data_IF_588814268280
#
_entry.id   IF_588814268280
#
_cell.length_a   1.000
_cell.length_b   1.000
_cell.length_c   1.000
_cell.angle_alpha   90.00
_cell.angle_beta   90.00
_cell.angle_gamma   90.00
#
_symmetry.space_group_name_H-M   'P 1'
#
loop_
_entity.id
_entity.type
_entity.pdbx_description
1 polymer ?
#
# COMPACT_ATOMS: atom_id res chain seq x y z
N UNK A 1 -49.90 -25.42 -18.67
CA UNK A 1 -49.87 -24.60 -17.60
C UNK A 1 -48.68 -23.92 -17.86
N UNK A 2 -48.27 -22.85 -17.57
CA UNK A 2 -47.05 -21.89 -18.15
C UNK A 2 -46.29 -22.35 -16.54
N UNK A 3 -44.79 -22.15 -16.43
CA UNK A 3 -43.47 -21.07 -16.30
C UNK A 3 -42.21 -21.56 -16.25
N UNK A 4 -41.28 -20.23 -17.14
CA UNK A 4 -39.88 -20.58 -16.62
C UNK A 4 -39.76 -19.63 -15.29
N UNK A 5 -38.35 -19.24 -14.62
CA UNK A 5 -37.28 -19.40 -15.16
C UNK A 5 -36.20 -19.80 -13.43
N UNK A 6 -35.11 -20.34 -13.48
CA UNK A 6 -34.07 -19.86 -12.82
C UNK A 6 -33.92 -20.01 -11.34
N UNK A 7 -32.81 -20.48 -10.84
CA UNK A 7 -31.92 -20.22 -9.87
C UNK A 7 -30.33 -20.32 -9.87
N UNK A 8 -29.92 -19.68 -9.49
CA UNK A 8 -28.41 -19.73 -9.25
C UNK A 8 -28.45 -19.52 -7.93
N UNK A 9 -27.78 -20.46 -6.83
CA UNK A 9 -27.10 -20.40 -5.43
C UNK A 9 -25.99 -21.04 -5.81
N UNK A 10 -24.63 -19.97 -6.20
CA UNK A 10 -23.35 -20.28 -5.49
C UNK A 10 -23.10 -20.86 -3.93
N UNK A 11 -22.63 -21.35 -3.77
CA UNK A 11 -21.80 -22.28 -2.92
C UNK A 11 -20.22 -21.78 -3.28
N UNK A 12 -19.54 -21.21 -3.56
CA UNK A 12 -18.55 -20.23 -3.03
C UNK A 12 -17.35 -21.02 -2.02
N UNK A 13 -17.13 -22.78 -2.16
CA UNK A 13 -16.15 -23.52 -0.85
C UNK A 13 -15.02 -22.55 -1.12
N UNK A 14 -15.03 -21.70 -0.38
CA UNK A 14 -13.46 -21.16 -0.18
C UNK A 14 -13.36 -22.00 1.15
N UNK A 15 -13.06 -22.50 1.19
CA UNK A 15 -11.93 -24.05 1.96
C UNK A 15 -11.34 -23.04 3.17
N UNK A 16 -12.02 -23.63 4.66
CA UNK A 16 -11.39 -23.53 5.66
C UNK A 16 -10.09 -24.36 5.77
N UNK A 17 -9.27 -23.34 5.59
CA UNK A 17 -7.79 -23.66 6.49
C UNK A 17 -6.73 -22.48 5.80
N UNK A 18 -7.08 -21.05 6.99
CA UNK A 18 -6.03 -20.72 7.34
C UNK A 18 -5.40 -20.83 8.36
N UNK A 19 -4.68 -21.40 8.49
CA UNK A 19 -3.41 -22.19 9.71
C UNK A 19 -2.71 -20.77 10.09
N UNK A 20 -3.26 -20.33 11.92
CA UNK A 20 -2.46 -19.27 12.20
C UNK A 20 -1.27 -19.75 12.58
N UNK A 21 -0.32 -19.33 11.65
CA UNK A 21 0.84 -19.09 12.30
C UNK A 21 1.24 -17.71 12.73
N UNK A 22 1.55 -17.67 13.59
CA UNK A 22 2.07 -15.66 13.93
C UNK A 22 3.29 -15.32 13.21
N UNK A 23 3.24 -14.16 12.36
CA UNK A 23 3.79 -13.82 11.63
C UNK A 23 3.31 -13.52 9.79
N UNK A 24 1.84 -13.80 10.36
CA UNK A 24 1.22 -13.40 8.54
C UNK A 24 2.08 -11.68 8.50
N UNK A 25 2.55 -11.64 7.45
CA UNK A 25 3.56 -10.49 6.89
C UNK A 25 3.22 -9.41 7.13
N UNK A 26 3.29 -8.29 7.55
CA UNK A 26 2.21 -7.25 7.21
C UNK A 26 1.89 -6.69 6.02
N UNK A 27 2.77 -7.05 4.88
CA UNK A 27 2.32 -6.98 3.97
C UNK A 27 1.06 -7.89 3.21
N UNK A 28 0.81 -8.86 3.96
CA UNK A 28 -0.25 -9.81 3.66
C UNK A 28 -1.39 -9.24 4.13
N UNK A 29 -1.28 -8.69 5.46
CA UNK A 29 -2.50 -8.34 5.27
C UNK A 29 -3.16 -6.73 5.03
N UNK A 30 -2.48 -6.09 4.54
CA UNK A 30 -2.29 -4.65 3.55
C UNK A 30 -2.96 -5.50 2.50
N UNK A 31 -2.31 -5.65 1.64
CA UNK A 31 -2.73 -6.88 0.52
C UNK A 31 -4.75 -7.75 0.59
N UNK A 32 -4.68 -8.25 1.97
CA UNK A 32 -6.05 -8.36 2.12
C UNK A 32 -7.02 -7.55 2.20
N UNK A 33 -6.90 -6.29 3.05
CA UNK A 33 -7.30 -5.39 2.93
C UNK A 33 -7.57 -4.66 1.99
N UNK A 34 -6.79 -4.00 0.97
CA UNK A 34 -6.83 -3.57 -0.06
C UNK A 34 -8.29 -4.36 -1.47
N UNK A 35 -7.92 -5.66 -1.05
CA UNK A 35 -8.87 -6.85 -1.96
C UNK A 35 -10.19 -6.63 -1.69
N UNK A 36 -10.13 -6.66 -0.31
CA UNK A 36 -11.92 -6.63 0.17
C UNK A 36 -12.19 -5.43 -0.04
N UNK A 37 -11.71 -4.00 0.79
CA UNK A 37 -12.34 -3.16 1.01
C UNK A 37 -12.39 -2.01 0.02
N UNK A 38 -11.58 -2.01 -1.13
CA UNK A 38 -11.05 -1.59 -2.37
C UNK A 38 -11.20 0.69 -1.60
N UNK A 39 -10.65 0.70 -0.52
CA UNK A 39 -10.57 2.15 -0.13
C UNK A 39 -10.17 2.84 -1.06
N UNK A 40 -11.06 3.89 -0.86
CA UNK A 40 -11.00 5.38 -1.98
C UNK A 40 -10.71 6.70 -1.01
N UNK A 41 -10.09 7.44 -1.57
CA UNK A 41 -9.45 8.84 -0.88
C UNK A 41 -8.58 9.49 -1.03
N UNK A 42 -8.17 9.91 0.11
CA UNK A 42 -6.77 10.64 0.24
C UNK A 42 -5.81 9.61 0.54
N UNK A 43 -4.13 9.69 0.47
CA UNK A 43 -3.47 8.98 0.71
C UNK A 43 -3.27 8.67 2.40
N UNK A 44 -3.52 9.96 3.23
CA UNK A 44 -3.57 9.86 4.51
C UNK A 44 -5.01 8.98 5.17
N UNK A 45 -5.86 9.08 4.65
CA UNK A 45 -6.96 8.19 5.11
C UNK A 45 -6.75 6.83 5.02
N UNK A 46 -5.98 6.33 3.59
CA UNK A 46 -5.87 5.15 3.41
C UNK A 46 -4.75 4.23 4.02
N UNK A 47 -3.42 5.62 4.73
CA UNK A 47 -2.24 5.04 5.19
C UNK A 47 -2.95 4.84 6.66
N UNK A 48 -3.66 5.64 7.60
CA UNK A 48 -4.03 5.54 8.79
C UNK A 48 -4.76 4.03 9.40
N UNK A 49 -5.63 3.79 8.09
CA UNK A 49 -6.31 2.58 8.40
C UNK A 49 -5.62 1.47 7.87
N UNK A 50 -4.61 1.45 6.99
CA UNK A 50 -3.24 0.34 6.90
C UNK A 50 -2.10 0.11 8.09
N UNK A 51 -2.16 1.49 8.85
CA UNK A 51 -1.63 1.57 10.44
C UNK A 51 -2.49 0.93 11.60
N UNK A 52 -3.60 0.98 11.39
CA UNK A 52 -4.36 0.20 12.20
C UNK A 52 -4.35 -1.22 12.11
N UNK A 53 -3.97 -1.81 11.23
CA UNK A 53 -4.18 -3.42 10.80
C UNK A 53 -2.62 -3.96 11.35
N UNK A 54 -1.47 -2.99 11.99
CA UNK A 54 -0.18 -3.49 12.83
C UNK A 54 -0.95 -3.40 14.33
N UNK A 55 -0.43 -4.20 14.75
CA UNK A 55 -1.32 -4.72 16.27
C UNK A 55 0.19 -4.53 17.57
N UNK A 56 1.60 -4.31 17.50
CA UNK A 56 2.53 -4.12 18.20
C UNK A 56 3.72 -4.02 17.88
N UNK A 57 3.87 -2.80 16.56
CA UNK A 57 5.03 -2.34 16.39
C UNK A 57 4.83 -0.83 15.29
N UNK A 58 6.00 0.12 15.72
CA UNK A 58 5.65 1.38 14.83
C UNK A 58 5.89 0.84 13.75
N UNK A 59 4.90 1.19 12.65
CA UNK A 59 5.43 0.96 10.91
C UNK A 59 6.51 2.18 10.64
N UNK A 60 7.01 2.07 10.01
CA UNK A 60 7.99 3.05 9.22
C UNK A 60 6.80 3.09 7.78
N UNK A 61 7.53 4.73 6.91
CA UNK A 61 6.73 4.72 5.90
C UNK A 61 6.98 3.57 4.83
N UNK A 62 9.01 3.26 5.08
CA UNK A 62 9.05 2.70 4.11
C UNK A 62 8.19 0.93 4.26
N UNK A 63 7.77 0.46 5.54
CA UNK A 63 6.84 -1.17 5.59
C UNK A 63 5.74 -0.88 4.84
N UNK A 64 4.90 0.47 5.20
CA UNK A 64 3.98 0.86 4.70
C UNK A 64 3.74 1.04 2.89
N UNK A 65 4.84 1.61 2.38
CA UNK A 65 5.44 1.66 0.94
C UNK A 65 5.97 0.52 0.28
N UNK A 66 6.72 -0.49 0.75
CA UNK A 66 7.20 -1.74 0.45
C UNK A 66 5.09 -2.39 0.50
N UNK A 67 4.89 -2.86 1.87
CA UNK A 67 3.10 -3.16 1.55
C UNK A 67 2.13 -2.92 0.74
N UNK A 68 2.53 -1.52 0.54
CA UNK A 68 1.26 -0.97 -0.59
C UNK A 68 1.45 -1.29 -1.87
N UNK A 69 3.36 -1.20 -2.45
CA UNK A 69 3.82 -2.04 -3.42
C UNK A 69 3.72 -3.02 -3.98
N UNK A 70 3.45 -4.20 -3.60
CA UNK A 70 3.42 -5.75 -3.24
C UNK A 70 1.93 -5.88 -3.42
N UNK A 71 1.29 -4.73 -2.79
CA UNK A 71 0.14 -5.46 -3.17
C UNK A 71 -1.14 -4.77 -4.17
N UNK A 72 -0.38 -3.59 -4.53
CA UNK A 72 -0.09 -3.23 -6.34
C UNK A 72 -0.26 -4.37 -7.26
N UNK A 73 0.75 -4.45 -7.24
CA UNK A 73 1.59 -5.37 -8.40
C UNK A 73 0.71 -6.72 -8.13
N UNK A 74 -0.01 -7.23 -7.03
CA UNK A 74 -0.47 -8.63 -7.06
C UNK A 74 -1.93 -8.35 -7.54
N UNK A 75 -2.76 -7.02 -7.22
CA UNK A 75 -4.04 -7.24 -7.59
C UNK A 75 -4.04 -6.93 -9.28
N UNK A 76 -2.76 -5.90 -9.55
CA UNK A 76 -2.60 -5.67 -11.20
C UNK A 76 -2.66 -7.10 -11.78
N UNK A 77 -2.15 -8.10 -10.97
CA UNK A 77 -2.03 -9.58 -12.01
C UNK A 77 -3.97 -10.05 -12.17
N UNK A 78 -4.83 -9.91 -10.92
CA UNK A 78 -6.01 -10.32 -10.80
C UNK A 78 -6.73 -9.28 -11.69
N UNK A 79 -7.53 -9.89 -12.69
CA UNK A 79 -8.62 -9.75 -13.20
C UNK A 79 -10.19 -8.98 -12.42
N UNK A 80 -9.97 -9.13 -11.53
CA UNK A 80 -11.10 -8.88 -10.51
C UNK A 80 -10.57 -8.01 -9.72
N UNK A 81 -9.59 -7.65 -9.67
CA UNK A 81 -8.72 -6.25 -8.91
C UNK A 81 -7.72 -5.50 -9.96
N UNK A 82 -7.43 -5.64 -11.29
CA UNK A 82 -6.56 -5.10 -11.91
C UNK A 82 -6.98 -3.41 -11.81
N UNK A 83 -8.18 -3.19 -12.55
CA UNK A 83 -8.80 -1.62 -12.62
C UNK A 83 -8.55 -0.73 -11.55
N UNK A 84 -8.79 -1.08 -10.53
CA UNK A 84 -8.54 -0.45 -8.73
C UNK A 84 -7.65 -0.53 -8.80
N UNK A 85 -6.94 -1.60 -8.96
CA UNK A 85 -5.17 -1.30 -8.74
C UNK A 85 -4.12 -0.17 -9.84
N UNK A 86 -4.66 -0.68 -11.30
CA UNK A 86 -4.03 0.53 -12.10
C UNK A 86 -4.75 2.01 -11.90
N UNK A 87 -5.69 2.12 -11.40
CA UNK A 87 -6.24 3.87 -11.16
C UNK A 87 -6.36 4.25 -10.16
N UNK A 88 -6.37 3.48 -8.92
CA UNK A 88 -6.47 3.92 -7.33
C UNK A 88 -4.87 3.56 -6.72
N UNK A 89 -4.62 2.53 -6.84
CA UNK A 89 -3.70 2.13 -5.96
C UNK A 89 -2.19 2.74 -6.80
N UNK A 90 -1.99 2.51 -7.59
CA UNK A 90 -0.89 3.20 -8.49
C UNK A 90 -0.68 4.38 -8.53
N UNK A 91 -1.56 5.29 -8.27
CA UNK A 91 -1.60 6.66 -7.61
C UNK A 91 -1.01 6.97 -6.41
N UNK A 92 -1.82 5.95 -5.29
CA UNK A 92 -1.45 6.12 -3.94
C UNK A 92 0.07 5.46 -3.77
N UNK A 93 0.43 4.50 -4.25
CA UNK A 93 1.72 4.25 -4.62
C UNK A 93 2.92 4.70 -5.13
N UNK A 94 2.38 5.64 -5.88
CA UNK A 94 3.54 6.67 -6.42
C UNK A 94 3.52 7.80 -5.60
N UNK A 95 2.53 8.60 -4.72
CA UNK A 95 2.07 9.60 -4.05
C UNK A 95 3.35 9.23 -2.62
N UNK A 96 3.00 7.78 -2.48
CA UNK A 96 4.03 7.31 -1.45
C UNK A 96 5.42 7.52 -1.64
N UNK A 97 5.55 6.68 -2.65
CA UNK A 97 7.30 6.99 -3.18
C UNK A 97 7.39 8.23 -2.87
N UNK A 98 7.07 8.97 -3.77
CA UNK A 98 7.34 10.75 -3.68
C UNK A 98 7.59 10.78 -2.45
N UNK A 99 6.85 11.17 -1.50
CA UNK A 99 6.49 11.38 -0.22
C UNK A 99 7.64 10.96 0.52
N UNK A 100 8.49 9.52 0.55
CA UNK A 100 9.49 8.75 0.84
C UNK A 100 10.95 9.39 0.46
N UNK A 101 10.69 9.86 -0.56
CA UNK A 101 11.94 10.54 -1.30
C UNK A 101 11.97 11.39 -0.93
N UNK A 102 11.40 12.18 -1.05
CA UNK A 102 11.70 13.92 -0.44
C UNK A 102 11.92 13.88 1.35
N UNK A 103 11.05 13.17 2.12
CA UNK A 103 11.71 12.49 3.43
C UNK A 103 13.21 12.19 3.54
N UNK A 104 13.50 11.06 2.63
CA UNK A 104 15.28 11.11 2.49
C UNK A 104 15.93 12.20 1.64
N UNK A 105 15.48 12.62 0.85
CA UNK A 105 16.29 13.94 0.54
C UNK A 105 16.50 15.20 1.69
N UNK A 106 15.27 15.44 2.70
CA UNK A 106 15.40 16.60 3.44
C UNK A 106 16.38 15.76 4.77
N UNK A 107 16.60 14.74 5.15
CA UNK A 107 17.22 13.91 6.01
C UNK A 107 18.66 14.37 5.63
N UNK A 108 18.62 14.12 4.38
CA UNK A 108 20.29 13.76 3.70
C UNK A 108 20.89 15.31 3.79
N UNK A 109 20.37 16.75 3.66
CA UNK A 109 20.33 17.60 2.96
C UNK A 109 20.66 17.80 4.99
N UNK A 110 19.96 17.95 5.74
CA UNK A 110 20.14 18.37 7.12
C UNK A 110 21.50 17.64 7.94
N UNK A 111 21.88 16.28 7.35
CA UNK A 111 22.76 15.65 8.31
C UNK A 111 23.74 16.01 7.37
N UNK A 112 23.88 15.91 5.84
CA UNK A 112 24.84 15.82 4.80
C UNK A 112 25.27 17.07 4.27
N UNK A 113 25.10 18.57 4.64
CA UNK A 113 24.96 19.54 3.83
C UNK A 113 26.09 19.25 3.34
N UNK A 114 26.06 19.77 1.09
CA UNK A 114 27.02 19.69 0.83
C UNK A 114 27.35 21.11 0.69
N UNK A 115 28.93 21.31 1.06
CA UNK A 115 30.00 22.35 1.49
C UNK A 115 30.10 23.08 0.19
N UNK A 116 28.69 23.36 -0.89
CA UNK A 116 29.32 24.02 -1.99
C UNK A 116 29.22 25.50 -1.58
N UNK A 117 28.74 25.81 -0.93
CA UNK A 117 28.54 27.07 -0.34
C UNK A 117 29.48 27.74 1.07
N UNK A 118 30.45 26.64 0.66
CA UNK A 118 31.68 27.49 1.55
C UNK A 118 32.92 28.40 0.62
N UNK A 119 32.99 28.20 -0.38
CA UNK A 119 34.31 28.48 -1.54
C UNK A 119 33.89 29.63 -1.68
N UNK A 120 33.00 30.47 -1.85
CA UNK A 120 32.97 31.96 -2.24
C UNK A 120 33.19 32.80 -1.64
N UNK A 121 33.76 32.68 -0.04
CA UNK A 121 33.85 33.69 0.76
C UNK A 121 35.28 34.00 1.51
N UNK A 122 36.25 33.08 1.09
CA UNK A 122 38.14 33.21 1.02
C UNK A 122 38.87 33.52 -0.45
N UNK A 123 37.91 34.99 -1.11
CA UNK A 123 38.96 35.94 -1.91
C UNK A 123 38.05 37.46 -1.65
N UNK A 124 39.30 37.40 -0.13
CA UNK A 124 38.94 39.04 -0.55
C UNK A 124 40.20 39.46 0.49
#
# INVERSE_FOLDING_TARGET
MMISPTHLEGRNTVSKNVSRTGNDDFDAMVLRYLTVNHPEGNLQSILEKLKALATNSPLTLDALSKAMNVANEKMRKDPTHAEYANTVLSKKAMQLAGTNILYTTMIYEIFFPTDEENTAIEKF
#
